data_IF_978824745526
#
_entry.id   IF_978824745526
#
_cell.length_a   1.000
_cell.length_b   1.000
_cell.length_c   1.000
_cell.angle_alpha   90.00
_cell.angle_beta   90.00
_cell.angle_gamma   90.00
#
_symmetry.space_group_name_H-M   'P 1'
#
loop_
_entity.id
_entity.type
_entity.pdbx_description
1 polymer ?
#
# COMPACT_ATOMS: atom_id res chain seq x y z
N UNK A 1 3.85 11.07 -7.57
CA UNK A 1 4.16 9.74 -6.74
C UNK A 1 4.84 9.08 -5.83
N UNK A 2 6.17 8.68 -6.61
CA UNK A 2 7.14 7.90 -6.43
C UNK A 2 7.81 9.02 -5.17
N UNK A 3 8.33 10.23 -5.50
CA UNK A 3 8.78 11.19 -4.66
C UNK A 3 7.76 11.09 -3.24
N UNK A 4 6.68 11.61 -3.70
CA UNK A 4 5.45 11.75 -2.45
C UNK A 4 6.10 10.73 -1.27
N UNK A 5 5.41 9.49 -1.90
CA UNK A 5 5.69 8.23 -0.75
C UNK A 5 7.05 7.83 -0.21
N UNK A 6 8.03 8.46 -1.29
CA UNK A 6 9.15 8.30 -0.34
C UNK A 6 9.24 8.88 0.70
N UNK A 7 8.98 10.35 1.06
CA UNK A 7 8.74 11.29 1.99
C UNK A 7 8.17 10.50 2.89
N UNK A 8 7.01 10.14 2.70
CA UNK A 8 6.34 9.09 3.97
C UNK A 8 6.58 7.58 3.92
N UNK A 9 7.67 7.02 3.34
CA UNK A 9 8.18 6.28 4.11
C UNK A 9 9.42 6.38 4.85
N UNK A 10 10.19 7.97 4.76
CA UNK A 10 11.18 8.03 5.76
C UNK A 10 10.51 8.83 6.86
N UNK A 11 9.36 8.73 7.29
CA UNK A 11 8.89 10.03 8.09
C UNK A 11 8.02 8.50 9.00
N UNK A 12 9.34 8.53 10.41
CA UNK A 12 8.00 7.92 11.46
C UNK A 12 6.88 7.80 11.97
N UNK A 13 6.33 8.62 11.41
CA UNK A 13 4.98 8.88 11.99
C UNK A 13 4.23 7.76 11.02
N UNK A 14 4.32 7.48 9.96
CA UNK A 14 3.48 6.32 8.98
C UNK A 14 4.06 4.89 9.28
N UNK A 15 3.04 4.25 8.67
CA UNK A 15 3.13 2.78 8.90
C UNK A 15 3.41 2.76 7.37
N UNK A 16 5.03 2.97 6.73
CA UNK A 16 5.22 2.30 5.84
C UNK A 16 7.27 2.84 5.99
N UNK A 17 7.77 2.20 5.02
CA UNK A 17 9.47 2.53 5.56
C UNK A 17 9.78 2.42 6.65
N UNK A 18 10.35 3.35 7.13
CA UNK A 18 10.45 3.60 8.72
C UNK A 18 9.29 3.73 9.30
N UNK A 19 9.01 3.12 10.19
CA UNK A 19 7.51 3.53 11.40
C UNK A 19 6.67 2.02 10.90
N UNK A 20 7.23 1.54 9.79
CA UNK A 20 6.14 0.11 9.47
C UNK A 20 6.23 -0.76 10.46
N UNK A 21 4.83 -1.20 10.96
CA UNK A 21 4.43 -2.35 12.02
C UNK A 21 5.23 -3.38 11.62
N UNK A 22 4.53 -4.12 12.90
CA UNK A 22 5.28 -5.62 12.50
C UNK A 22 4.36 -6.36 12.83
N UNK A 23 4.98 -7.62 12.58
CA UNK A 23 4.15 -9.01 11.99
C UNK A 23 4.29 -9.74 13.29
N UNK A 24 3.64 -10.93 13.13
CA UNK A 24 3.71 -11.78 14.54
C UNK A 24 5.05 -12.37 14.97
N UNK A 25 6.17 -12.38 14.35
CA UNK A 25 7.36 -12.81 14.77
C UNK A 25 8.20 -11.11 15.07
N UNK A 26 7.68 -10.14 15.49
CA UNK A 26 8.50 -9.00 15.81
C UNK A 26 9.29 -8.36 14.68
N UNK A 27 8.98 -8.74 12.90
CA UNK A 27 9.84 -8.05 12.15
C UNK A 27 8.97 -6.97 11.30
N UNK A 28 9.85 -6.13 10.40
CA UNK A 28 9.48 -5.77 9.75
C UNK A 28 9.05 -6.64 7.82
N UNK A 29 7.61 -6.48 7.45
CA UNK A 29 7.75 -6.86 5.98
C UNK A 29 6.76 -5.75 5.82
N UNK A 30 7.02 -4.81 4.46
CA UNK A 30 6.36 -3.96 3.54
C UNK A 30 5.56 -4.42 2.36
N UNK A 31 4.93 -4.00 2.05
CA UNK A 31 4.35 -3.89 0.34
C UNK A 31 3.77 -2.57 -0.55
N UNK A 32 4.55 -2.72 -1.38
CA UNK A 32 4.45 -1.71 -2.17
C UNK A 32 3.56 -1.76 -3.55
N UNK A 33 3.18 -0.62 -4.35
CA UNK A 33 3.39 -0.61 -5.59
C UNK A 33 3.33 1.03 -6.00
N UNK A 34 3.84 1.25 -7.47
CA UNK A 34 3.37 2.00 -8.30
C UNK A 34 3.22 1.94 -9.94
N UNK A 35 1.71 2.77 -10.56
CA UNK A 35 1.15 2.29 -12.09
C UNK A 35 1.58 3.69 -12.62
N UNK A 36 1.45 3.64 -13.72
CA UNK A 36 1.65 4.65 -14.94
C UNK A 36 0.46 4.56 -15.45
N UNK A 37 -0.10 5.45 -15.45
CA UNK A 37 -1.95 5.87 -16.00
C UNK A 37 -1.33 5.68 -17.62
N UNK A 38 -0.36 6.06 -18.22
CA UNK A 38 -0.34 6.17 -19.69
C UNK A 38 0.30 4.60 -20.28
N UNK A 39 0.65 4.14 -19.72
CA UNK A 39 0.68 2.67 -20.48
C UNK A 39 0.33 1.43 -19.46
N UNK A 40 -0.26 1.80 -18.39
CA UNK A 40 -0.83 0.63 -17.63
C UNK A 40 0.08 -0.47 -17.16
N UNK A 41 1.16 0.39 -17.47
CA UNK A 41 2.35 -0.26 -16.55
C UNK A 41 2.20 0.43 -15.05
N UNK A 42 2.41 -1.67 -14.23
CA UNK A 42 2.92 -1.59 -12.82
C UNK A 42 4.33 -2.15 -12.40
N UNK A 43 4.54 -1.80 -11.31
CA UNK A 43 5.17 -2.74 -10.36
C UNK A 43 5.05 -3.04 -9.42
N UNK A 44 5.44 -3.80 -8.41
CA UNK A 44 4.62 -4.41 -7.05
C UNK A 44 5.81 -5.10 -6.64
N UNK A 45 6.04 -4.50 -4.93
CA UNK A 45 6.89 -5.60 -4.48
C UNK A 45 5.63 -5.96 -2.88
N UNK A 46 5.79 -7.10 -2.71
CA UNK A 46 4.99 -7.44 -1.28
C UNK A 46 6.05 -8.38 0.05
N UNK A 47 5.65 -8.20 0.93
CA UNK A 47 6.70 -8.99 2.10
C UNK A 47 8.30 -8.60 1.78
N UNK A 48 8.57 -7.83 1.61
CA UNK A 48 10.05 -7.07 1.81
C UNK A 48 10.73 -6.65 2.86
N UNK A 49 11.26 -7.17 3.06
CA UNK A 49 12.37 -6.47 4.48
C UNK A 49 13.33 -5.69 4.05
N UNK A 50 14.38 -4.68 5.16
CA UNK A 50 15.48 -4.38 5.19
C UNK A 50 16.06 -3.33 3.86
N UNK A 51 14.55 -3.02 2.98
CA UNK A 51 14.70 -2.23 2.06
C UNK A 51 14.08 -0.87 2.58
N UNK A 52 14.50 0.07 2.65
CA UNK A 52 14.01 1.91 3.57
C UNK A 52 13.10 2.15 1.90
N UNK A 53 12.80 2.11 1.27
CA UNK A 53 11.94 2.41 0.15
C UNK A 53 11.18 1.44 -0.51
N UNK A 54 10.42 0.44 -0.34
CA UNK A 54 9.59 -0.32 -0.95
C UNK A 54 8.91 0.24 -2.46
N UNK A 55 8.13 1.43 -2.13
CA UNK A 55 7.98 2.43 -3.33
C UNK A 55 8.68 2.17 -4.76
N UNK A 56 10.22 2.70 -4.22
CA UNK A 56 11.36 2.45 -5.32
C UNK A 56 11.64 1.30 -5.69
N UNK A 57 11.94 0.30 -5.01
CA UNK A 57 11.68 -1.17 -5.73
C UNK A 57 10.51 -1.76 -6.52
N UNK A 58 9.22 -1.45 -6.04
CA UNK A 58 8.03 -1.20 -6.84
C UNK A 58 8.22 -0.41 -8.19
N UNK A 59 8.67 0.52 -8.32
CA UNK A 59 9.32 1.10 -9.73
C UNK A 59 10.13 0.23 -10.22
N UNK A 60 11.36 -0.07 -9.80
CA UNK A 60 12.63 -0.76 -10.76
C UNK A 60 11.91 -2.16 -10.92
N UNK A 61 10.69 -3.02 -10.26
CA UNK A 61 10.16 -3.99 -11.02
C UNK A 61 9.03 -3.78 -12.05
N UNK A 62 8.71 -2.30 -12.20
CA UNK A 62 7.92 -2.04 -13.30
C UNK A 62 9.17 -1.25 -14.34
N UNK A 63 10.08 -0.99 -14.52
CA UNK A 63 11.13 -0.27 -15.21
C UNK A 63 12.03 -1.67 -15.76
N UNK A 64 12.51 -2.32 -15.14
CA UNK A 64 13.61 -3.26 -14.93
C UNK A 64 13.38 -4.49 -15.39
N UNK A 65 11.91 -4.78 -15.20
CA UNK A 65 11.77 -6.49 -15.28
C UNK A 65 10.45 -6.50 -16.69
N UNK A 66 10.55 -7.72 -17.41
CA UNK A 66 9.18 -7.62 -17.61
C UNK A 66 8.33 -8.57 -16.88
N UNK A 67 8.20 -8.50 -15.53
CA UNK A 67 7.33 -8.68 -14.47
C UNK A 67 6.92 -7.50 -14.21
N UNK A 68 5.21 -7.85 -13.21
CA UNK A 68 4.63 -6.82 -12.45
C UNK A 68 4.98 -7.09 -11.15
N UNK A 69 5.17 -8.23 -10.63
CA UNK A 69 5.23 -8.33 -8.88
C UNK A 69 6.11 -9.24 -8.70
N UNK A 70 6.80 -9.01 -7.39
CA UNK A 70 8.11 -9.54 -7.05
C UNK A 70 7.55 -10.11 -5.19
N UNK A 71 7.77 -11.26 -4.77
CA UNK A 71 7.89 -10.90 -3.56
C UNK A 71 8.51 -11.42 -2.64
N UNK A 72 8.79 -11.50 -1.24
CA UNK A 72 9.43 -11.73 -0.36
C UNK A 72 11.01 -11.80 -0.69
N UNK A 73 11.47 -13.02 -0.46
CA UNK A 73 12.82 -13.73 -0.52
C UNK A 73 13.78 -12.96 -2.45
N UNK A 74 12.71 -13.04 -3.13
CA UNK A 74 12.90 -13.14 -4.62
C UNK A 74 13.33 -11.62 -5.03
N UNK A 75 12.18 -10.66 -4.12
CA UNK A 75 12.18 -9.23 -4.14
C UNK A 75 13.21 -8.22 -3.67
N UNK A 76 13.92 -9.15 -2.31
CA UNK A 76 15.29 -8.75 -1.50
C UNK A 76 16.31 -9.22 -2.49
N UNK A 77 16.26 -10.20 -3.26
CA UNK A 77 17.37 -10.56 -4.41
C UNK A 77 17.33 -9.73 -5.12
N UNK A 78 16.56 -9.28 -5.85
CA UNK A 78 16.26 -8.45 -7.27
C UNK A 78 16.84 -6.85 -6.40
N UNK A 79 16.34 -6.30 -5.25
CA UNK A 79 16.95 -5.18 -5.29
C UNK A 79 18.67 -5.58 -4.73
N UNK A 80 19.17 -6.71 -4.26
CA UNK A 80 20.31 -7.00 -4.06
C UNK A 80 21.30 -6.57 -5.70
N UNK A 81 20.75 -7.00 -6.61
CA UNK A 81 21.04 -7.31 -8.19
C UNK A 81 21.22 -5.75 -8.76
N UNK A 82 20.24 -5.21 -8.33
CA UNK A 82 19.90 -3.54 -8.64
C UNK A 82 21.08 -2.61 -7.66
N UNK A 83 21.65 -3.66 -6.79
CA UNK A 83 22.75 -2.66 -5.61
C UNK A 83 21.85 -1.32 -4.88
N UNK A 84 20.52 -1.79 -4.51
CA UNK A 84 19.77 -1.28 -3.68
C UNK A 84 20.29 -1.18 -2.33
N UNK A 85 20.99 -0.22 -1.45
CA UNK A 85 21.41 -0.74 0.38
C UNK A 85 20.31 -1.27 0.90
N UNK A 86 20.79 -2.08 1.78
CA UNK A 86 19.77 -3.03 2.50
C UNK A 86 19.95 -1.89 3.62
N UNK A 87 19.20 -1.91 4.56
CA UNK A 87 19.20 -1.25 6.07
C UNK A 87 18.85 -2.32 6.82
N UNK A 88 19.78 -2.43 7.74
CA UNK A 88 19.40 -3.52 8.98
C UNK A 88 18.07 -3.21 9.55
N UNK A 89 17.51 -4.50 9.94
CA UNK A 89 15.85 -4.57 10.74
C UNK A 89 15.63 -3.71 11.75
N UNK A 90 16.51 -3.19 12.74
CA UNK A 90 16.16 -2.48 13.69
C UNK A 90 15.60 -0.58 13.64
N UNK A 91 16.72 -0.53 12.00
CA UNK A 91 16.17 0.58 11.61
C UNK A 91 14.99 1.37 11.50
N UNK A 92 14.57 0.52 10.83
CA UNK A 92 12.96 0.30 10.54
C UNK A 92 11.88 0.63 11.69
N UNK A 93 12.77 0.02 12.91
CA UNK A 93 11.42 -0.19 13.89
C UNK A 93 11.40 0.79 14.56
N UNK A 94 10.21 1.87 14.86
CA UNK A 94 9.69 2.42 15.84
C UNK A 94 9.45 2.06 17.20
N UNK A 95 9.30 3.01 18.44
CA UNK A 95 9.18 2.85 19.08
C UNK A 95 7.61 2.18 19.46
N UNK A 96 7.18 3.33 18.31
CA UNK A 96 5.33 3.35 18.22
C UNK A 96 4.74 2.09 17.53
N UNK A 97 5.66 1.61 16.66
CA UNK A 97 5.45 0.16 16.51
C UNK A 97 5.92 -0.61 16.95
N UNK A 98 6.89 -0.72 18.05
CA UNK A 98 7.00 -1.74 19.44
C UNK A 98 5.69 -1.52 20.09
N UNK A 99 5.55 -0.93 20.44
CA UNK A 99 4.13 -0.09 21.38
C UNK A 99 3.12 -0.84 21.22
N UNK A 100 2.38 -0.56 20.07
CA UNK A 100 1.68 -1.17 19.02
C UNK A 100 1.64 -2.68 18.88
N UNK A 101 2.33 -3.27 18.86
CA UNK A 101 2.91 -4.81 18.97
C UNK A 101 2.77 -5.44 20.23
N UNK A 102 3.42 -4.77 20.69
CA UNK A 102 3.14 -5.37 22.26
C UNK A 102 1.67 -4.92 23.31
N UNK A 103 0.38 -4.18 22.51
CA UNK A 103 -0.42 -4.03 22.55
C UNK A 103 -1.85 -4.85 21.97
N UNK A 104 -1.42 -5.30 20.59
CA UNK A 104 -2.21 -5.51 19.59
C UNK A 104 -1.52 -6.94 19.66
N UNK A 105 -1.13 -7.60 19.80
CA UNK A 105 -0.66 -9.23 20.26
C UNK A 105 -1.08 -9.99 19.32
N UNK A 106 -2.31 -10.11 18.69
CA UNK A 106 -3.09 -10.91 17.72
C UNK A 106 -4.07 -9.96 16.51
N UNK A 107 -3.70 -10.04 15.81
CA UNK A 107 -4.06 -9.62 14.35
C UNK A 107 -5.99 -8.91 14.81
N UNK A 108 -6.06 -9.74 14.95
CA UNK A 108 -8.05 -9.87 15.13
C UNK A 108 -8.52 -8.68 16.20
N UNK A 109 -7.92 -8.44 17.35
CA UNK A 109 -7.55 -7.41 17.97
C UNK A 109 -7.62 -6.31 17.23
N UNK A 110 -5.95 -6.11 16.65
CA UNK A 110 -5.96 -5.05 15.63
C UNK A 110 -6.86 -4.57 15.32
N UNK A 111 -7.35 -5.43 13.97
CA UNK A 111 -8.61 -5.06 13.24
C UNK A 111 -9.35 -4.32 13.59
N UNK A 112 -10.38 -5.04 14.90
CA UNK A 112 -11.82 -4.70 15.68
C UNK A 112 -11.47 -3.38 16.24
N UNK A 113 -10.38 -2.79 16.87
CA UNK A 113 -9.94 -1.55 17.96
C UNK A 113 -9.15 -0.22 17.15
N UNK A 114 -8.41 -0.76 15.73
CA UNK A 114 -8.14 0.26 15.00
C UNK A 114 -8.78 0.37 14.07
N UNK A 115 -10.11 -0.27 13.56
CA UNK A 115 -10.80 0.09 12.54
C UNK A 115 -12.40 0.57 12.83
N UNK A 116 -12.16 0.27 14.07
CA UNK A 116 -13.64 1.08 14.73
C UNK A 116 -13.59 1.88 15.74
N UNK A 117 -12.26 2.53 15.99
CA UNK A 117 -11.62 3.16 16.87
C UNK A 117 -11.49 4.41 15.62
N UNK A 118 -11.24 6.15 15.97
CA UNK A 118 -10.63 6.85 15.09
C UNK A 118 -9.11 7.33 15.01
N UNK A 119 -8.68 6.48 15.84
CA UNK A 119 -7.32 6.18 15.29
C UNK A 119 -6.63 5.23 14.51
N UNK A 120 -6.08 6.07 13.39
CA UNK A 120 -5.60 6.06 12.08
C UNK A 120 -4.88 4.49 12.11
N UNK A 121 -5.08 3.79 10.52
CA UNK A 121 -4.00 2.62 10.47
C UNK A 121 -3.30 2.88 9.11
N UNK A 122 -2.71 4.31 9.08
CA UNK A 122 -2.03 4.99 7.99
C UNK A 122 -1.12 3.90 7.00
N UNK A 123 -1.23 3.18 6.38
CA UNK A 123 -0.64 2.83 5.22
C UNK A 123 -0.81 4.20 4.70
N UNK A 124 0.15 4.68 3.50
CA UNK A 124 0.40 5.75 2.57
C UNK A 124 0.03 5.70 1.22
N UNK A 125 0.33 6.79 0.45
CA UNK A 125 0.01 6.68 -0.82
C UNK A 125 -0.30 8.20 -1.56
N UNK A 126 -0.42 8.24 -2.25
CA UNK A 126 0.14 9.19 -3.65
C UNK A 126 -0.72 9.22 -4.93
N UNK A 127 -1.66 10.16 -5.29
CA UNK A 127 -2.27 10.42 -6.78
C UNK A 127 -1.48 11.29 -7.39
N UNK A 128 -1.43 11.34 -8.36
CA UNK A 128 -1.12 12.47 -9.22
C UNK A 128 -1.68 12.99 -11.09
N UNK A 129 -2.02 13.81 -11.32
CA UNK A 129 -1.50 13.83 -12.99
C UNK A 129 -0.90 15.55 -13.35
N UNK A 130 -0.08 15.13 -14.23
CA UNK A 130 1.41 16.13 -14.60
C UNK A 130 -0.01 17.22 -15.88
N UNK A 131 1.29 17.71 -16.10
CA UNK A 131 0.74 18.83 -16.97
C UNK A 131 0.58 18.51 -18.46
N UNK A 132 1.21 17.09 -18.88
CA UNK A 132 0.79 16.17 -19.80
C UNK A 132 -0.97 16.03 -19.85
N UNK A 133 -1.44 15.82 -18.27
CA UNK A 133 -1.98 14.89 -18.46
C UNK A 133 -2.61 13.48 -17.45
N UNK A 134 -1.11 12.92 -17.76
CA UNK A 134 -0.70 11.76 -17.39
C UNK A 134 -1.01 11.37 -15.81
N UNK A 135 -1.69 10.27 -15.29
CA UNK A 135 -2.20 10.06 -14.35
C UNK A 135 -1.67 8.87 -13.52
N UNK A 136 -0.79 8.96 -12.47
CA UNK A 136 -0.19 7.96 -11.42
C UNK A 136 -0.54 7.97 -10.28
N UNK A 137 -0.67 6.67 -9.92
CA UNK A 137 -0.24 6.42 -8.05
C UNK A 137 0.49 5.61 -7.68
N UNK A 138 0.63 5.62 -6.38
CA UNK A 138 1.49 4.57 -5.97
C UNK A 138 1.20 4.78 -4.19
N UNK A 139 1.52 3.10 -3.67
CA UNK A 139 0.71 3.14 -2.38
C UNK A 139 1.96 2.21 -1.76
N UNK A 140 2.08 2.23 -0.27
CA UNK A 140 3.35 1.67 0.05
C UNK A 140 2.49 1.14 1.98
N UNK A 141 2.88 0.25 2.14
CA UNK A 141 2.32 0.12 3.81
C UNK A 141 3.08 -1.06 4.32
N UNK A 142 3.55 -1.00 5.75
CA UNK A 142 3.58 -2.14 7.02
C UNK A 142 2.92 -3.49 6.88
N UNK A 143 1.68 -2.90 6.68
CA UNK A 143 0.37 -3.98 6.51
C UNK A 143 0.02 -3.59 8.12
N UNK A 144 -0.99 -4.63 9.10
CA UNK A 144 -1.37 -4.24 10.04
C UNK A 144 -0.42 -5.00 11.17
N UNK A 145 -0.47 -4.46 12.35
CA UNK A 145 0.47 -4.89 13.74
C UNK A 145 -0.14 -6.01 14.04
N UNK A 146 0.50 -7.10 14.22
CA UNK A 146 0.53 -8.60 14.35
C UNK A 146 0.22 -9.23 13.45
N UNK A 147 -0.07 -9.08 12.00
CA UNK A 147 -0.32 -9.45 10.93
C UNK A 147 0.85 -10.82 10.84
N UNK A 148 0.11 -12.63 10.23
CA UNK A 148 1.26 -13.00 10.00
C UNK A 148 2.34 -12.91 8.91
N UNK A 149 3.24 -13.30 9.60
CA UNK A 149 4.75 -13.28 8.49
C UNK A 149 4.27 -13.53 7.28
N UNK A 150 4.37 -12.92 6.29
CA UNK A 150 3.60 -13.33 4.51
C UNK A 150 2.59 -12.76 4.44
N UNK A 151 1.86 -12.29 5.53
CA UNK A 151 0.55 -11.54 5.17
C UNK A 151 0.57 -10.66 4.21
N UNK A 152 -0.45 -10.33 3.21
CA UNK A 152 -0.07 -9.58 2.28
C UNK A 152 -1.14 -8.74 1.72
N UNK A 153 -1.11 -7.22 2.40
CA UNK A 153 -2.55 -6.62 2.34
C UNK A 153 -3.30 -6.12 0.80
N UNK A 154 -3.65 -5.61 0.37
CA UNK A 154 -4.52 -4.34 -0.66
C UNK A 154 -3.56 -4.03 -1.54
N UNK A 155 -2.18 -3.14 -0.72
CA UNK A 155 -1.55 -2.06 -1.45
C UNK A 155 -0.99 -2.65 -2.33
N UNK A 156 -0.07 -3.74 -2.38
CA UNK A 156 0.58 -4.25 -3.47
C UNK A 156 -0.02 -4.67 -4.79
N UNK A 157 -1.71 -4.99 -4.59
CA UNK A 157 -2.22 -5.50 -5.51
C UNK A 157 -3.10 -4.66 -6.25
N UNK A 158 -3.14 -4.45 -7.68
CA UNK A 158 -3.38 -3.94 -8.41
C UNK A 158 -5.12 -4.20 -8.81
N UNK A 159 -5.40 -2.22 -8.36
CA UNK A 159 -6.89 -2.64 -8.34
C UNK A 159 -7.35 -2.71 -7.32
N UNK A 160 -6.79 -2.92 -6.45
CA UNK A 160 -7.33 -2.85 -4.78
C UNK A 160 -6.72 -1.51 -4.49
N UNK A 161 -5.72 -1.72 -3.67
CA UNK A 161 -4.65 -0.80 -3.35
C UNK A 161 -4.39 0.22 -4.05
N UNK A 162 -3.92 0.42 -5.49
CA UNK A 162 -3.91 1.54 -6.48
C UNK A 162 -4.20 0.69 -7.48
N UNK A 163 -4.82 2.07 -8.44
CA UNK A 163 -5.27 1.96 -9.83
C UNK A 163 -4.70 3.01 -10.67
N UNK A 164 -4.55 2.95 -11.82
CA UNK A 164 -4.05 4.26 -12.92
C UNK A 164 -4.29 4.38 -14.28
N UNK A 165 -5.56 5.29 -14.84
CA UNK A 165 -5.61 4.77 -15.87
C UNK A 165 -5.98 6.14 -16.92
N UNK A 166 -4.94 6.91 -17.55
CA UNK A 166 -5.53 7.96 -18.58
C UNK A 166 -6.96 8.33 -19.02
N UNK A 167 -7.40 7.11 -19.16
CA UNK A 167 -8.67 7.13 -20.03
C UNK A 167 -10.08 7.53 -18.74
N UNK A 168 -9.29 7.22 -17.44
CA UNK A 168 -10.19 7.33 -16.30
C UNK A 168 -9.84 8.17 -14.62
N UNK A 169 -8.39 8.03 -14.76
CA UNK A 169 -8.47 8.72 -13.02
C UNK A 169 -6.96 7.65 -12.42
N UNK A 170 -6.89 8.38 -11.25
CA UNK A 170 -5.94 7.57 -10.49
C UNK A 170 -6.04 7.21 -9.08
N UNK A 171 -6.32 6.29 -8.43
CA UNK A 171 -7.01 6.28 -7.15
C UNK A 171 -5.76 5.37 -6.26
N UNK A 172 -5.34 5.57 -4.91
CA UNK A 172 -4.97 5.24 -4.11
C UNK A 172 -5.65 4.21 -2.75
N UNK A 173 -5.40 3.24 -1.84
CA UNK A 173 -6.42 2.99 -0.94
C UNK A 173 -5.78 3.10 0.10
N UNK A 174 -6.51 3.29 1.18
CA UNK A 174 -6.14 2.73 2.77
C UNK A 174 -7.02 2.33 3.71
N UNK A 175 -6.82 1.45 4.56
CA UNK A 175 -8.10 0.63 4.96
C UNK A 175 -7.45 -0.98 5.37
N UNK A 176 -8.61 -1.58 5.70
CA UNK A 176 -8.84 -2.94 5.81
C UNK A 176 -8.61 -4.06 4.47
N UNK A 177 -7.44 -4.20 4.53
CA UNK A 177 -6.60 -4.51 3.19
C UNK A 177 -7.83 -5.98 2.94
N UNK A 178 -8.24 -6.92 3.54
CA UNK A 178 -8.81 -7.88 3.05
C UNK A 178 -9.99 -7.41 2.68
N UNK A 179 -11.08 -6.32 3.13
CA UNK A 179 -12.35 -6.02 2.72
C UNK A 179 -12.06 -5.02 1.27
N UNK A 180 -10.89 -4.24 1.29
CA UNK A 180 -10.43 -3.45 -0.11
C UNK A 180 -10.18 -4.70 -1.03
N UNK A 181 -9.95 -5.91 -0.94
CA UNK A 181 -9.22 -6.67 -1.95
C UNK A 181 -10.08 -7.85 -2.50
N UNK A 182 -11.34 -7.51 -1.40
CA UNK A 182 -12.43 -7.92 -2.06
C UNK A 182 -13.24 -7.36 -2.31
N UNK A 183 -13.36 -6.20 -3.00
CA UNK A 183 -14.36 -5.41 -3.68
C UNK A 183 -13.71 -4.89 -4.63
N UNK A 184 -11.66 -4.96 -4.92
CA UNK A 184 -11.04 -4.07 -5.74
C UNK A 184 -11.28 -2.84 -5.52
N UNK A 185 -11.19 -1.98 -4.42
CA UNK A 185 -11.65 -0.99 -4.17
C UNK A 185 -10.98 0.38 -5.12
N UNK A 186 -9.83 0.18 -5.76
CA UNK A 186 -9.01 1.23 -6.28
C UNK A 186 -9.70 1.09 -7.66
N UNK A 187 -10.07 0.34 -8.36
CA UNK A 187 -11.05 -0.44 -9.69
C UNK A 187 -12.19 -0.26 -9.75
N UNK A 188 -12.71 -0.41 -8.79
CA UNK A 188 -14.27 -0.10 -8.75
C UNK A 188 -14.38 1.23 -8.48
N UNK A 189 -13.72 1.87 -7.77
CA UNK A 189 -13.88 3.69 -8.26
C UNK A 189 -13.32 4.18 -9.39
N UNK A 190 -12.24 4.01 -10.17
CA UNK A 190 -12.13 4.12 -11.45
C UNK A 190 -13.45 3.53 -12.32
N UNK A 191 -14.00 2.11 -12.36
CA UNK A 191 -15.59 2.13 -13.09
C UNK A 191 -16.34 2.62 -12.90
N UNK A 192 -16.81 3.25 -11.43
CA UNK A 192 -17.68 4.41 -10.86
C UNK A 192 -17.27 6.16 -11.59
N UNK A 193 -16.27 6.31 -12.10
CA UNK A 193 -15.64 7.17 -13.16
C UNK A 193 -15.86 7.33 -14.51
N UNK A 194 -15.48 5.67 -14.77
CA UNK A 194 -15.70 5.43 -16.45
C UNK A 194 -17.66 5.51 -16.81
N UNK A 195 -18.39 5.00 -15.41
CA UNK A 195 -19.37 5.39 -15.64
C UNK A 195 -20.34 7.26 -15.90
N UNK A 196 -19.25 7.61 -15.36
CA UNK A 196 -19.71 9.44 -15.40
C UNK A 196 -20.11 9.79 -13.90
N UNK A 197 -19.54 8.94 -13.19
CA UNK A 197 -19.73 9.90 -11.98
C UNK A 197 -18.33 10.55 -11.91
N UNK A 198 -18.38 11.42 -10.77
CA UNK A 198 -17.57 12.77 -10.63
C UNK A 198 -16.33 11.82 -9.75
N UNK A 199 -15.26 12.60 -9.55
CA UNK A 199 -14.19 11.50 -8.53
C UNK A 199 -14.53 11.30 -7.05
N UNK A 200 -15.30 11.95 -6.25
CA UNK A 200 -16.23 12.47 -4.73
C UNK A 200 -16.94 11.30 -5.04
N UNK A 201 -17.73 11.53 -6.21
CA UNK A 201 -19.17 10.03 -6.29
C UNK A 201 -18.56 9.25 -5.95
N UNK A 202 -17.84 8.60 -7.00
CA UNK A 202 -17.16 7.49 -7.23
C UNK A 202 -16.74 6.61 -6.09
N UNK A 203 -16.04 7.81 -5.50
CA UNK A 203 -15.16 7.48 -4.05
C UNK A 203 -16.62 6.74 -2.98
N UNK A 204 -17.52 7.83 -2.50
CA UNK A 204 -18.41 7.75 -1.72
C UNK A 204 -19.08 6.55 -1.93
N UNK A 205 -19.79 6.44 -3.04
CA UNK A 205 -20.10 4.96 -3.44
C UNK A 205 -19.32 3.91 -3.41
N UNK A 206 -18.09 4.14 -3.58
CA UNK A 206 -17.12 2.05 -3.44
C UNK A 206 -17.20 2.02 -2.18
N UNK A 207 -17.06 3.14 -1.22
CA UNK A 207 -16.62 2.86 0.02
C UNK A 207 -17.70 2.49 0.78
N UNK A 208 -18.80 3.23 0.42
CA UNK A 208 -20.20 2.60 1.34
C UNK A 208 -20.24 1.74 0.64
N UNK A 209 -20.33 1.07 -0.69
CA UNK A 209 -20.31 -0.49 -1.00
C UNK A 209 -19.79 -1.45 -0.68
N UNK A 210 -18.30 -1.13 -0.33
CA UNK A 210 -17.30 -1.89 0.62
C UNK A 210 -17.47 -2.25 2.37
N UNK A 211 -18.57 -1.16 2.87
CA UNK A 211 -19.17 -1.38 4.16
C UNK A 211 -20.50 -2.28 4.01
N UNK A 212 -21.23 -1.99 3.01
CA UNK A 212 -22.73 -2.63 3.17
C UNK A 212 -22.18 -4.46 3.11
N UNK A 213 -21.40 -4.35 2.00
CA UNK A 213 -20.80 -5.63 1.48
C UNK A 213 -19.99 -6.63 2.50
N UNK A 214 -19.29 -6.14 2.86
CA UNK A 214 -18.09 -6.51 3.38
C UNK A 214 -17.89 -6.51 5.04
N UNK A 215 -18.02 -5.24 5.45
CA UNK A 215 -18.38 -4.52 7.19
C UNK A 215 -16.60 -4.00 6.75
N UNK A 216 -15.78 -3.69 5.95
CA UNK A 216 -15.10 -2.83 5.31
C UNK A 216 -14.86 -1.51 5.75
N UNK A 217 -13.57 -1.00 6.19
CA UNK A 217 -13.50 0.44 6.68
C UNK A 217 -12.12 0.72 5.91
N UNK A 218 -12.08 2.23 5.35
CA UNK A 218 -10.93 2.65 4.68
C UNK A 218 -11.68 3.95 4.08
N UNK A 219 -10.23 4.36 3.42
CA UNK A 219 -10.46 5.49 2.39
C UNK A 219 -9.86 5.51 0.94
N UNK A 220 -10.17 6.40 0.29
CA UNK A 220 -9.32 6.56 -0.82
C UNK A 220 -8.69 7.99 -1.75
#
# INVERSE_FOLDING_TARGET
VETSVRILEDDVVFDAGTGSVLNSAGDVEMDAIIMDGRSLRAGSVACVQNIAHPVSLARQVMEKTDHTMIVGEGANLFAKELGIPQVPPDQLVTDIARQQWEEYHKYKRAVNELFDSQLGHDTVGAVAVDSEGNVACATSTGGITAKRVGRVGDSPVIGCGAYADNETGAVSCTGHGEAIMSVTLARTVTFNMEQGSSAQSAADKSIVYMKNRVDGTGGV
#
